data_IF_048640147804
#
_entry.id   IF_048640147804
#
_cell.length_a   1.000
_cell.length_b   1.000
_cell.length_c   1.000
_cell.angle_alpha   90.00
_cell.angle_beta   90.00
_cell.angle_gamma   90.00
#
_symmetry.space_group_name_H-M   'P 1'
#
loop_
_entity.id
_entity.type
_entity.pdbx_description
1 polymer ?
#
# COMPACT_ATOMS: atom_id res chain seq x y z
N UNK A 1 -11.04 25.49 29.76
CA UNK A 1 -11.00 23.85 28.57
C UNK A 1 -9.48 23.67 29.01
N UNK A 2 -9.63 22.45 29.29
CA UNK A 2 -8.73 21.86 30.17
C UNK A 2 -7.67 21.01 28.62
N UNK A 3 -6.25 21.49 28.99
CA UNK A 3 -5.02 21.00 27.85
C UNK A 3 -5.30 19.26 26.86
N UNK A 4 -5.19 19.09 26.17
CA UNK A 4 -5.52 17.89 25.71
C UNK A 4 -3.83 17.50 25.22
N UNK A 5 -3.69 16.26 26.21
CA UNK A 5 -2.32 15.66 25.96
C UNK A 5 -1.88 15.41 24.43
N UNK A 6 -0.67 15.30 24.76
CA UNK A 6 0.40 15.98 23.04
C UNK A 6 -0.20 13.92 21.92
N UNK A 7 -0.30 12.61 22.73
CA UNK A 7 -0.78 11.85 21.96
C UNK A 7 -2.01 12.13 21.50
N UNK A 8 -3.16 12.39 22.54
CA UNK A 8 -4.33 12.83 22.01
C UNK A 8 -4.37 14.14 21.35
N UNK A 9 -3.66 14.86 21.42
CA UNK A 9 -3.50 16.14 20.63
C UNK A 9 -3.52 15.69 18.98
N UNK A 10 -2.30 14.95 19.16
CA UNK A 10 -1.91 14.50 17.79
C UNK A 10 -2.62 13.80 16.99
N UNK A 11 -3.58 13.07 18.17
CA UNK A 11 -4.44 11.78 17.27
C UNK A 11 -5.58 12.50 17.28
N UNK A 12 -6.37 13.36 17.88
CA UNK A 12 -7.31 14.51 17.50
C UNK A 12 -6.57 14.96 16.41
N UNK A 13 -5.71 15.83 16.25
CA UNK A 13 -5.43 16.96 14.63
C UNK A 13 -5.07 15.59 13.58
N UNK A 14 -5.01 13.99 13.62
CA UNK A 14 -5.48 13.01 12.70
C UNK A 14 -7.01 12.85 12.80
N UNK A 15 -7.65 12.85 13.24
CA UNK A 15 -9.36 13.10 13.40
C UNK A 15 -9.90 14.69 12.71
N UNK A 16 -9.07 15.45 13.03
CA UNK A 16 -9.42 16.75 12.07
C UNK A 16 -8.91 17.09 10.69
N UNK A 17 -8.00 16.18 10.67
CA UNK A 17 -7.47 15.96 9.04
C UNK A 17 -7.96 14.61 8.70
N UNK A 18 -8.82 14.26 9.12
CA UNK A 18 -9.62 12.65 8.20
C UNK A 18 -10.64 13.45 7.94
N UNK A 19 -11.35 14.28 8.24
CA UNK A 19 -12.17 15.21 8.11
C UNK A 19 -12.31 16.01 6.75
N UNK A 20 -11.23 16.20 6.11
CA UNK A 20 -11.26 17.76 5.62
C UNK A 20 -10.49 16.93 4.23
N UNK A 21 -10.44 15.98 3.88
CA UNK A 21 -9.49 15.07 2.55
C UNK A 21 -10.41 13.95 1.83
N UNK A 22 -10.81 14.62 0.50
CA UNK A 22 -11.01 13.72 -0.43
C UNK A 22 -10.07 12.74 -0.61
N UNK A 23 -10.14 11.73 -0.49
CA UNK A 23 -8.88 10.23 -0.30
C UNK A 23 -8.15 10.03 -1.65
N UNK A 24 -7.11 10.72 -2.22
CA UNK A 24 -6.11 10.17 -2.94
C UNK A 24 -5.27 9.29 -2.71
N UNK A 25 -5.52 7.72 -2.74
CA UNK A 25 -4.75 6.68 -1.80
C UNK A 25 -3.46 6.93 -1.96
N UNK A 26 -2.65 7.26 -1.05
CA UNK A 26 -1.22 7.23 -0.32
C UNK A 26 -0.14 5.97 -1.01
N UNK A 27 0.24 5.89 -1.56
CA UNK A 27 1.27 4.62 -2.11
C UNK A 27 2.42 5.30 -1.17
N UNK A 28 3.01 4.22 0.18
CA UNK A 28 3.91 4.50 0.87
C UNK A 28 4.75 2.85 0.07
N UNK A 29 5.88 3.64 -0.50
CA UNK A 29 7.10 2.50 -0.53
C UNK A 29 7.79 2.84 0.58
N UNK A 30 8.23 1.80 1.47
CA UNK A 30 8.69 1.67 2.75
C UNK A 30 9.72 0.46 2.08
N UNK A 31 11.22 0.85 1.86
CA UNK A 31 11.92 -0.05 1.95
C UNK A 31 12.22 -0.06 3.58
N UNK A 32 12.05 -1.08 4.40
CA UNK A 32 12.20 -1.49 5.55
C UNK A 32 13.32 -2.80 5.64
N UNK A 33 14.47 -2.63 6.24
CA UNK A 33 14.90 -3.64 6.34
C UNK A 33 14.75 -4.10 7.28
N UNK A 34 14.67 -6.21 7.66
CA UNK A 34 14.37 -6.96 8.26
C UNK A 34 15.46 -6.88 9.35
N UNK A 35 15.23 -6.54 10.45
CA UNK A 35 15.66 -6.78 12.00
C UNK A 35 14.81 -7.76 12.51
N UNK A 36 15.01 -8.72 12.69
CA UNK A 36 14.52 -9.58 13.68
C UNK A 36 15.73 -9.82 14.78
N UNK A 37 15.27 -9.10 16.13
CA UNK A 37 15.88 -9.82 17.45
C UNK A 37 15.71 -11.33 18.07
N UNK A 38 15.69 -12.31 17.88
CA UNK A 38 15.86 -13.48 18.56
C UNK A 38 17.07 -13.47 19.57
N UNK A 39 17.29 -13.29 20.68
CA UNK A 39 17.87 -13.44 21.74
C UNK A 39 17.94 -15.01 22.30
N UNK A 40 19.18 -15.22 22.36
CA UNK A 40 19.91 -16.33 22.67
C UNK A 40 21.19 -16.43 22.62
N UNK A 41 22.27 -16.87 23.32
CA UNK A 41 23.63 -17.68 22.85
C UNK A 41 23.99 -18.77 23.51
N UNK A 42 24.61 -19.81 23.51
CA UNK A 42 25.85 -19.34 24.40
C UNK A 42 27.06 -20.02 23.33
N UNK A 43 28.26 -19.45 23.74
CA UNK A 43 29.46 -19.69 23.27
C UNK A 43 30.22 -21.18 22.86
N UNK A 44 31.08 -21.00 21.33
CA UNK A 44 32.68 -21.61 21.55
C UNK A 44 33.28 -21.64 20.50
N UNK A 45 34.87 -21.36 20.33
CA UNK A 45 35.84 -21.03 19.80
C UNK A 45 35.88 -21.86 18.50
N UNK A 46 36.31 -20.91 17.61
CA UNK A 46 38.05 -21.46 17.15
C UNK A 46 38.01 -20.21 15.82
N UNK A 47 39.28 -19.35 15.58
CA UNK A 47 40.25 -19.39 14.25
C UNK A 47 39.77 -20.18 13.20
N UNK A 48 40.08 -19.12 12.21
CA UNK A 48 41.23 -18.64 11.02
C UNK A 48 40.70 -18.34 10.08
N UNK A 49 41.76 -18.12 8.84
CA UNK A 49 42.18 -16.46 8.68
C UNK A 49 41.74 -15.31 7.41
N UNK A 50 42.72 -14.78 7.78
CA UNK A 50 43.39 -13.57 6.63
C UNK A 50 43.46 -14.18 5.10
N UNK A 51 43.20 -13.68 4.02
CA UNK A 51 43.49 -13.18 2.75
C UNK A 51 43.61 -11.84 2.14
N UNK A 52 44.53 -10.82 2.17
CA UNK A 52 45.10 -9.83 1.57
C UNK A 52 44.97 -9.37 0.45
N UNK A 53 44.34 -7.75 -0.09
CA UNK A 53 44.85 -7.16 -1.12
C UNK A 53 45.30 -5.73 -1.27
N UNK A 54 46.18 -5.52 -1.25
CA UNK A 54 46.81 -3.68 -0.98
C UNK A 54 46.15 -2.68 -1.79
N UNK A 55 45.89 -1.47 -1.04
CA UNK A 55 45.72 -0.63 -1.61
C UNK A 55 47.54 0.26 -1.99
N UNK A 56 47.54 0.35 -3.42
CA UNK A 56 48.46 1.07 -4.20
C UNK A 56 47.66 1.89 -4.34
N UNK A 57 48.73 3.35 -3.94
CA UNK A 57 48.41 5.26 -4.59
C UNK A 57 49.25 4.92 -5.69
N UNK A 58 49.25 6.02 -6.27
CA UNK A 58 49.63 6.57 -7.49
C UNK A 58 48.82 7.96 -7.83
N UNK A 59 49.24 8.60 -7.69
CA UNK A 59 49.45 10.40 -7.82
C UNK A 59 50.04 10.30 -9.31
N UNK A 60 49.15 10.82 -10.49
CA UNK A 60 49.71 11.72 -11.48
C UNK A 60 48.83 12.11 -12.77
N UNK A 61 48.08 13.06 -12.51
CA UNK A 61 47.74 13.71 -13.24
C UNK A 61 47.39 13.98 -14.96
N UNK A 62 46.37 14.00 -15.41
CA UNK A 62 45.80 14.52 -16.77
C UNK A 62 44.33 14.47 -16.96
N UNK A 63 43.64 15.77 -16.48
CA UNK A 63 42.32 16.03 -17.00
C UNK A 63 41.85 15.97 -18.52
N UNK A 64 40.80 16.15 -18.93
CA UNK A 64 39.95 16.29 -19.85
C UNK A 64 40.19 15.55 -21.03
N UNK A 65 40.55 14.28 -21.52
CA UNK A 65 40.20 13.42 -22.26
C UNK A 65 38.71 12.40 -22.77
N UNK A 66 38.66 12.26 -21.35
CA UNK A 66 37.74 10.72 -21.40
C UNK A 66 36.46 10.96 -21.29
N UNK A 67 35.56 12.52 -21.39
CA UNK A 67 34.09 12.63 -21.00
C UNK A 67 33.51 12.43 -22.51
N UNK A 68 34.20 12.54 -23.68
CA UNK A 68 33.67 12.48 -25.26
C UNK A 68 33.49 10.88 -25.64
N UNK A 69 34.52 9.90 -25.03
CA UNK A 69 34.77 8.66 -25.11
C UNK A 69 33.66 8.32 -24.32
N UNK A 70 33.54 8.36 -22.99
CA UNK A 70 32.25 7.36 -21.88
C UNK A 70 31.04 8.12 -22.78
N UNK A 71 30.88 9.64 -23.21
CA UNK A 71 29.66 10.08 -24.37
C UNK A 71 29.19 8.96 -25.50
N UNK A 72 30.07 8.73 -25.78
CA UNK A 72 30.14 7.92 -27.01
C UNK A 72 29.30 6.64 -27.14
N UNK A 73 30.60 6.09 -25.69
CA UNK A 73 30.19 4.57 -25.44
C UNK A 73 28.48 4.19 -24.92
N UNK A 74 27.91 5.65 -24.42
CA UNK A 74 26.21 5.34 -23.42
C UNK A 74 25.48 5.91 -24.75
N UNK A 75 26.06 6.17 -25.95
CA UNK A 75 25.15 7.05 -26.95
C UNK A 75 25.24 5.64 -27.97
N UNK A 76 25.74 4.61 -27.80
CA UNK A 76 25.38 3.04 -28.02
C UNK A 76 25.17 1.96 -27.29
N UNK A 77 24.44 2.44 -26.57
CA UNK A 77 24.02 1.13 -25.47
C UNK A 77 22.79 1.22 -26.30
N UNK A 78 22.45 0.46 -27.28
CA UNK A 78 21.03 -0.28 -27.72
C UNK A 78 20.43 -0.63 -26.85
N UNK A 79 19.58 -0.27 -26.06
CA UNK A 79 18.43 -0.20 -25.24
C UNK A 79 17.88 -1.57 -26.16
N UNK A 80 17.79 -2.86 -26.10
CA UNK A 80 17.23 -3.21 -26.80
C UNK A 80 15.98 -3.73 -25.57
N UNK A 81 14.56 -2.92 -26.25
CA UNK A 81 13.49 -2.72 -24.52
C UNK A 81 13.14 -4.31 -24.68
N UNK A 82 13.76 -4.97 -23.47
CA UNK A 82 13.05 -6.62 -23.26
C UNK A 82 11.67 -6.29 -23.14
N UNK A 83 11.08 -7.11 -24.38
CA UNK A 83 9.37 -7.25 -23.53
C UNK A 83 9.28 -7.68 -22.12
N UNK A 84 8.36 -6.68 -21.35
CA UNK A 84 8.76 -6.94 -20.13
C UNK A 84 8.01 -7.80 -19.36
N UNK A 85 8.72 -8.38 -18.51
CA UNK A 85 9.15 -9.81 -18.35
C UNK A 85 7.69 -10.01 -18.42
N UNK A 86 6.99 -11.75 -18.82
CA UNK A 86 5.66 -11.57 -18.79
C UNK A 86 6.07 -11.98 -16.98
N UNK A 87 4.26 -11.33 -16.62
CA UNK A 87 4.15 -11.43 -15.51
C UNK A 87 4.11 -12.84 -14.66
N UNK A 88 4.84 -13.55 -14.54
CA UNK A 88 4.91 -14.88 -13.52
C UNK A 88 3.84 -15.29 -13.43
N UNK A 89 2.58 -16.62 -14.05
CA UNK A 89 2.06 -17.09 -13.61
C UNK A 89 1.85 -17.55 -12.21
N UNK A 90 0.74 -16.66 -11.07
CA UNK A 90 1.09 -17.01 -9.71
C UNK A 90 0.21 -18.20 -9.93
N UNK A 91 1.35 -19.32 -9.13
CA UNK A 91 0.80 -20.58 -8.80
C UNK A 91 -0.26 -20.70 -7.69
N UNK A 92 -1.40 -21.57 -7.78
CA UNK A 92 -2.79 -21.15 -6.64
C UNK A 92 -1.85 -21.57 -5.15
N UNK A 93 -2.95 -21.31 -3.71
CA UNK A 93 -2.34 -21.10 -2.61
C UNK A 93 -2.21 -22.91 -2.71
N UNK A 94 -1.08 -23.16 -2.08
CA UNK A 94 -0.84 -24.91 -2.06
C UNK A 94 -0.90 -24.99 -0.83
N UNK A 95 -2.57 -26.04 -1.11
CA UNK A 95 -2.77 -26.60 -0.01
C UNK A 95 -2.06 -28.11 0.79
N UNK A 96 -1.53 -27.98 1.81
CA UNK A 96 -1.00 -29.08 2.96
C UNK A 96 -1.57 -29.54 3.35
N UNK A 97 -2.19 -30.97 3.29
CA UNK A 97 -3.18 -31.35 4.33
C UNK A 97 -2.49 -32.84 5.01
N UNK A 98 -2.64 -32.84 6.43
CA UNK A 98 -2.01 -34.15 6.73
C UNK A 98 -2.83 -35.32 7.04
N UNK A 99 -2.05 -36.26 7.03
CA UNK A 99 -3.49 -37.83 7.22
C UNK A 99 -3.24 -38.46 8.28
N UNK A 100 -2.60 -38.07 9.46
CA UNK A 100 -3.00 -38.56 10.42
C UNK A 100 -3.94 -37.67 11.41
N UNK A 101 -3.77 -38.11 12.79
CA UNK A 101 -4.42 -38.02 13.73
C UNK A 101 -6.36 -38.18 13.74
N UNK A 102 -7.35 -37.65 14.46
CA UNK A 102 -8.72 -37.43 14.79
C UNK A 102 -9.26 -36.06 14.53
N UNK A 103 -10.05 -36.55 13.31
CA UNK A 103 -10.82 -35.10 12.96
C UNK A 103 -10.87 -33.95 14.23
N UNK A 104 -11.02 -33.31 14.32
CA UNK A 104 -11.93 -31.72 14.94
C UNK A 104 -11.73 -31.01 14.79
N UNK A 105 -13.72 -30.33 14.91
CA UNK A 105 -13.98 -29.44 14.71
C UNK A 105 -13.78 -27.98 15.19
N UNK A 106 -12.98 -27.14 14.60
CA UNK A 106 -12.51 -25.74 15.01
C UNK A 106 -13.45 -24.75 14.26
N UNK A 107 -12.80 -23.67 15.18
CA UNK A 107 -13.25 -22.14 14.70
C UNK A 107 -12.17 -21.23 14.69
N UNK A 108 -12.42 -20.20 13.93
CA UNK A 108 -10.82 -19.27 13.35
C UNK A 108 -11.51 -17.93 13.23
N UNK A 109 -10.99 -16.88 13.59
CA UNK A 109 -11.15 -15.75 13.39
C UNK A 109 -11.14 -15.21 11.81
N UNK A 110 -11.76 -15.80 11.21
CA UNK A 110 -11.83 -15.72 9.61
C UNK A 110 -12.75 -16.13 9.32
N UNK A 111 -12.99 -14.62 8.20
CA UNK A 111 -14.60 -14.69 7.72
C UNK A 111 -14.16 -14.92 5.87
N UNK A 112 -14.92 -15.83 5.78
CA UNK A 112 -14.47 -16.06 3.95
C UNK A 112 -15.54 -14.69 3.09
N UNK A 113 -14.43 -14.28 2.60
CA UNK A 113 -14.72 -13.42 1.56
C UNK A 113 -15.41 -13.44 -0.08
N UNK A 114 -16.85 -13.77 -0.56
CA UNK A 114 -17.31 -14.25 -1.00
C UNK A 114 -17.57 -12.61 -2.35
N UNK A 115 -16.91 -12.85 -3.47
CA UNK A 115 -16.95 -11.40 -4.90
C UNK A 115 -18.06 -12.55 -5.48
N UNK A 116 -18.84 -11.31 -5.94
CA UNK A 116 -19.88 -11.37 -6.60
C UNK A 116 -19.28 -11.62 -8.13
N UNK A 117 -18.45 -10.59 -8.77
CA UNK A 117 -17.82 -10.21 -9.73
C UNK A 117 -16.75 -11.53 -9.65
N UNK A 118 -16.63 -11.65 -11.50
CA UNK A 118 -15.47 -12.63 -11.77
C UNK A 118 -14.20 -12.12 -11.37
N UNK A 119 -13.67 -11.01 -11.21
CA UNK A 119 -12.50 -10.46 -11.19
C UNK A 119 -12.32 -8.84 -11.28
N UNK A 120 -11.17 -8.15 -11.34
CA UNK A 120 -11.25 -6.74 -11.14
C UNK A 120 -10.77 -6.58 -12.74
N UNK A 121 -11.04 -5.74 -13.37
CA UNK A 121 -10.54 -5.50 -14.66
C UNK A 121 -9.56 -4.26 -14.17
N UNK A 122 -8.33 -4.91 -15.36
CA UNK A 122 -6.95 -3.41 -14.60
C UNK A 122 -7.18 -2.84 -16.49
N UNK A 123 -6.85 -1.19 -16.25
CA UNK A 123 -6.84 -0.62 -17.61
C UNK A 123 -5.60 0.46 -17.43
N UNK A 124 -4.71 0.29 -18.24
CA UNK A 124 -3.64 1.77 -18.27
C UNK A 124 -4.65 2.83 -18.81
N UNK A 125 -3.98 3.91 -17.79
CA UNK A 125 -4.19 5.10 -18.43
C UNK A 125 -3.04 5.78 -18.81
N UNK A 126 -3.34 6.47 -19.65
CA UNK A 126 -2.56 7.55 -20.32
C UNK A 126 -2.92 8.64 -20.57
N UNK A 127 -2.39 10.20 -20.55
CA UNK A 127 -2.33 11.25 -19.88
C UNK A 127 -1.58 12.12 -21.56
N UNK A 128 -2.15 12.55 -22.07
CA UNK A 128 -1.34 13.91 -22.98
C UNK A 128 -2.06 15.01 -22.88
N UNK A 129 -0.97 16.11 -22.77
CA UNK A 129 0.09 15.99 -22.19
C UNK A 129 0.11 15.43 -21.39
N UNK A 130 1.54 14.34 -21.01
CA UNK A 130 1.87 13.95 -19.98
C UNK A 130 1.76 14.37 -18.50
N UNK A 131 1.09 14.30 -17.61
CA UNK A 131 0.67 14.36 -16.11
C UNK A 131 1.44 13.67 -15.03
N UNK A 132 2.37 14.33 -14.48
CA UNK A 132 3.27 13.55 -13.37
C UNK A 132 2.26 13.48 -11.97
N UNK A 133 1.30 14.84 -11.88
CA UNK A 133 0.35 15.01 -10.22
C UNK A 133 -0.32 14.55 -10.33
N UNK A 134 -0.21 12.79 -9.66
CA UNK A 134 -1.36 12.04 -9.33
C UNK A 134 -3.09 12.24 -8.85
N UNK A 135 -2.57 13.55 -8.20
CA UNK A 135 -3.69 14.51 -7.54
C UNK A 135 -4.46 14.66 -9.02
N UNK A 136 -3.96 15.92 -9.37
CA UNK A 136 -4.46 16.21 -10.79
C UNK A 136 -4.95 15.15 -11.40
N UNK A 137 -4.53 13.59 -12.02
CA UNK A 137 -4.84 12.89 -12.67
C UNK A 137 -6.43 12.04 -12.28
N UNK A 138 -5.85 11.66 -11.08
CA UNK A 138 -7.67 11.64 -10.18
C UNK A 138 -8.52 12.57 -10.76
N UNK A 139 -8.43 14.02 -10.57
CA UNK A 139 -9.73 14.84 -10.93
C UNK A 139 -10.06 15.12 -12.25
N UNK A 140 -8.95 14.54 -13.12
CA UNK A 140 -9.20 14.98 -14.53
C UNK A 140 -10.37 13.60 -14.46
N UNK A 141 -9.79 12.51 -14.18
CA UNK A 141 -10.78 10.74 -14.07
C UNK A 141 -12.36 11.17 -13.81
N UNK A 142 -11.85 12.59 -12.64
CA UNK A 142 -13.53 11.96 -11.66
C UNK A 142 -14.30 13.21 -12.37
N UNK A 143 -13.89 13.89 -13.67
CA UNK A 143 -15.50 14.55 -14.58
C UNK A 143 -15.77 13.94 -15.16
N UNK A 144 -15.10 12.35 -15.45
CA UNK A 144 -15.91 11.57 -16.08
C UNK A 144 -16.60 10.27 -15.25
N UNK A 145 -17.20 10.47 -13.84
CA UNK A 145 -18.22 10.14 -12.94
C UNK A 145 -19.39 9.51 -13.19
N UNK A 146 -19.91 10.28 -14.38
CA UNK A 146 -21.03 9.32 -15.02
C UNK A 146 -20.75 8.07 -16.38
N UNK A 147 -19.54 8.14 -16.76
CA UNK A 147 -18.93 6.90 -17.46
C UNK A 147 -18.20 5.71 -16.37
N UNK A 148 -17.86 6.25 -14.91
CA UNK A 148 -17.27 6.02 -14.48
C UNK A 148 -17.60 5.74 -12.64
N UNK A 149 -18.55 5.00 -12.33
CA UNK A 149 -19.36 5.76 -10.74
C UNK A 149 -18.38 5.12 -9.72
N UNK A 150 -17.15 4.71 -10.05
CA UNK A 150 -16.56 4.14 -9.52
C UNK A 150 -14.75 4.17 -9.60
N UNK A 151 -14.95 5.66 -9.29
CA UNK A 151 -13.17 6.28 -9.52
C UNK A 151 -12.33 6.00 -8.64
N UNK A 152 -12.69 5.53 -7.41
CA UNK A 152 -11.48 5.47 -5.97
C UNK A 152 -10.65 4.30 -6.12
N UNK A 153 -10.62 3.86 -7.14
CA UNK A 153 -9.26 2.76 -7.59
C UNK A 153 -8.52 2.82 -8.61
N UNK A 154 -7.70 3.86 -8.82
CA UNK A 154 -6.81 4.48 -9.58
C UNK A 154 -5.33 5.03 -8.76
N UNK A 155 -4.50 4.47 -9.15
CA UNK A 155 -3.13 4.13 -8.73
C UNK A 155 -1.81 5.51 -9.17
N UNK A 156 -2.76 5.56 -10.55
CA UNK A 156 -1.76 7.00 -10.99
C UNK A 156 -1.73 6.14 -12.65
N UNK A 157 -0.98 5.60 -13.21
CA UNK A 157 -1.25 4.86 -14.31
C UNK A 157 -2.27 3.53 -14.45
N UNK A 158 -2.70 2.55 -13.42
CA UNK A 158 -3.66 2.07 -13.85
C UNK A 158 -4.64 2.23 -13.35
N UNK A 159 -5.76 1.89 -13.47
CA UNK A 159 -6.96 2.35 -13.48
C UNK A 159 -8.34 0.79 -13.16
N UNK A 160 -8.68 0.22 -11.86
CA UNK A 160 -8.86 -0.94 -11.43
C UNK A 160 -10.61 -0.84 -11.72
N UNK A 161 -11.42 -1.34 -12.37
CA UNK A 161 -12.95 -1.50 -12.46
C UNK A 161 -13.28 -2.64 -12.22
N UNK A 162 -14.51 -2.57 -10.99
CA UNK A 162 -15.24 -3.83 -10.70
C UNK A 162 -15.90 -4.58 -11.90
N UNK A 163 -16.53 -3.94 -13.38
CA UNK A 163 -17.05 -4.29 -14.85
C UNK A 163 -15.75 -3.69 -16.11
N UNK A 164 -16.13 -4.83 -16.57
CA UNK A 164 -15.40 -4.84 -18.07
C UNK A 164 -16.37 -3.52 -19.07
N UNK A 165 -15.60 -2.52 -19.52
CA UNK A 165 -15.87 -1.85 -20.15
C UNK A 165 -16.35 -2.49 -21.37
N UNK A 166 -17.33 -1.65 -22.34
CA UNK A 166 -17.84 -2.45 -23.71
C UNK A 166 -16.72 -1.99 -24.74
N UNK A 167 -16.16 -1.05 -24.51
CA UNK A 167 -14.75 -0.83 -25.57
C UNK A 167 -13.60 -1.06 -25.12
N UNK A 168 -12.22 -1.64 -25.64
CA UNK A 168 -11.07 -1.96 -25.36
C UNK A 168 -10.45 -0.54 -24.97
N UNK A 169 -10.35 0.48 -25.70
CA UNK A 169 -9.99 1.74 -25.83
C UNK A 169 -10.79 2.61 -25.50
N UNK A 170 -10.76 3.67 -25.00
CA UNK A 170 -12.28 4.68 -24.09
C UNK A 170 -10.89 5.81 -24.12
N UNK A 171 -11.40 6.79 -25.08
CA UNK A 171 -10.73 8.08 -24.96
C UNK A 171 -11.69 8.96 -24.62
N UNK A 172 -11.07 9.85 -23.95
CA UNK A 172 -12.26 11.05 -22.72
C UNK A 172 -11.21 12.18 -23.07
N UNK A 173 -11.82 13.33 -22.79
CA UNK A 173 -11.57 14.60 -22.68
C UNK A 173 -12.00 15.09 -22.12
N UNK A 174 -11.00 15.46 -20.97
CA UNK A 174 -11.25 16.60 -19.72
C UNK A 174 -10.31 18.04 -19.66
N UNK A 175 -10.74 18.70 -19.26
CA UNK A 175 -10.20 19.89 -19.10
C UNK A 175 -9.29 20.80 -17.78
N UNK A 176 -8.03 21.02 -17.70
CA UNK A 176 -7.20 21.38 -16.60
C UNK A 176 -7.50 22.62 -16.12
N UNK A 177 -7.99 23.14 -15.34
CA UNK A 177 -8.77 23.93 -14.88
C UNK A 177 -7.77 25.18 -14.08
N UNK A 178 -6.66 24.64 -14.18
CA UNK A 178 -5.17 25.86 -14.10
C UNK A 178 -5.41 26.93 -15.32
N UNK A 179 -4.78 26.09 -16.73
CA UNK A 179 -4.61 26.88 -17.53
C UNK A 179 -5.81 26.67 -18.60
N UNK A 180 -6.80 25.72 -18.71
CA UNK A 180 -8.29 25.76 -19.46
C UNK A 180 -7.60 24.62 -20.79
N UNK A 181 -6.53 23.74 -20.43
CA UNK A 181 -5.66 23.16 -21.82
C UNK A 181 -6.84 21.95 -21.63
N UNK A 182 -6.98 21.50 -22.71
CA UNK A 182 -7.36 20.40 -23.40
C UNK A 182 -6.74 19.06 -22.48
N UNK A 183 -7.32 17.87 -21.97
CA UNK A 183 -6.17 17.07 -21.87
C UNK A 183 -6.53 15.50 -22.37
N UNK A 184 -6.28 14.65 -23.58
CA UNK A 184 -6.97 13.58 -23.52
C UNK A 184 -6.11 12.55 -22.89
N UNK A 185 -7.45 12.34 -22.49
CA UNK A 185 -7.02 10.41 -21.25
C UNK A 185 -7.26 9.32 -22.23
N UNK A 186 -6.16 8.30 -22.52
CA UNK A 186 -6.82 7.00 -22.66
C UNK A 186 -6.89 5.98 -21.83
N UNK A 187 -8.07 5.35 -22.06
CA UNK A 187 -7.98 4.27 -20.99
C UNK A 187 -7.46 2.97 -22.31
N UNK A 188 -6.92 2.08 -21.76
CA UNK A 188 -6.37 0.80 -23.02
C UNK A 188 -6.68 -0.74 -21.86
N UNK A 189 -7.59 -1.86 -22.29
CA UNK A 189 -7.58 -2.63 -21.25
C UNK A 189 -6.25 -3.31 -21.47
N UNK A 190 -5.97 -3.82 -20.07
CA UNK A 190 -4.50 -5.03 -19.93
C UNK A 190 -4.87 -6.16 -19.88
N UNK A 191 -6.11 -6.47 -18.94
CA UNK A 191 -6.13 -7.83 -18.16
C UNK A 191 -7.09 -7.76 -17.08
N UNK A 192 -7.73 -8.92 -17.03
CA UNK A 192 -8.78 -9.20 -16.00
C UNK A 192 -8.04 -10.03 -14.52
N UNK A 193 -8.34 -9.71 -13.07
CA UNK A 193 -7.09 -9.96 -12.26
C UNK A 193 -8.30 -10.84 -11.44
N UNK A 194 -8.36 -12.19 -10.55
CA UNK A 194 -8.92 -12.54 -9.89
C UNK A 194 -9.20 -12.03 -9.06
N UNK A 195 -10.00 -11.94 -8.17
CA UNK A 195 -10.65 -11.58 -6.62
C UNK A 195 -9.40 -11.79 -6.21
N UNK A 196 -8.77 -12.96 -5.58
CA UNK A 196 -7.93 -13.51 -4.87
C UNK A 196 -6.71 -12.80 -4.59
N UNK A 197 -6.53 -12.19 -6.44
CA UNK A 197 -5.39 -11.73 -6.61
C UNK A 197 -5.10 -10.42 -6.07
N UNK A 198 -6.06 -9.98 -6.05
CA UNK A 198 -6.62 -8.11 -5.93
C UNK A 198 -6.27 -8.21 -4.29
N UNK A 199 -5.84 -8.76 -3.55
CA UNK A 199 -5.79 -8.68 -1.75
C UNK A 199 -5.37 -6.88 -1.76
N UNK A 200 -4.70 -6.32 -2.29
CA UNK A 200 -4.40 -4.94 -2.27
C UNK A 200 -5.54 -4.11 -2.26
N UNK A 201 -6.52 -3.91 -3.71
CA UNK A 201 -7.25 -3.38 -3.47
C UNK A 201 -8.50 -3.87 -2.52
N UNK A 202 -8.36 -4.57 -1.92
CA UNK A 202 -9.38 -5.32 -1.20
C UNK A 202 -8.77 -4.39 0.39
N UNK A 203 -7.82 -4.51 1.04
CA UNK A 203 -7.32 -3.66 1.94
C UNK A 203 -7.82 -2.53 1.67
N UNK A 204 -7.36 -1.38 0.49
CA UNK A 204 -7.90 0.09 0.12
C UNK A 204 -9.36 0.02 0.77
N UNK A 205 -10.00 -1.02 0.35
CA UNK A 205 -11.82 -0.85 0.41
C UNK A 205 -12.16 -1.38 2.19
N UNK A 206 -11.16 -2.26 2.36
CA UNK A 206 -11.56 -2.10 4.29
C UNK A 206 -10.75 -0.88 4.97
N UNK A 207 -9.91 -0.42 4.34
CA UNK A 207 -9.77 1.00 5.02
C UNK A 207 -10.73 2.19 5.46
N UNK A 208 -11.34 2.05 3.89
CA UNK A 208 -12.71 2.81 3.93
C UNK A 208 -13.60 2.75 4.60
N UNK A 209 -13.81 1.25 4.41
CA UNK A 209 -15.06 1.01 5.69
C UNK A 209 -14.98 1.95 6.92
N UNK A 210 -13.19 1.14 7.59
CA UNK A 210 -13.10 1.10 8.86
C UNK A 210 -12.76 2.50 9.16
N UNK A 211 -12.80 3.74 8.01
CA UNK A 211 -13.20 5.43 8.03
C UNK A 211 -15.07 5.49 8.01
N UNK A 212 -15.80 5.14 7.60
CA UNK A 212 -16.82 4.97 7.58
C UNK A 212 -17.91 4.26 8.96
N UNK A 213 -17.15 3.66 9.67
CA UNK A 213 -17.06 3.69 11.27
C UNK A 213 -16.84 4.26 12.17
N UNK A 214 -15.78 5.30 11.53
CA UNK A 214 -15.69 6.35 12.23
C UNK A 214 -14.49 5.85 13.27
N UNK A 215 -14.12 4.84 12.98
CA UNK A 215 -12.51 4.09 13.42
C UNK A 215 -10.88 5.02 12.97
N UNK A 216 -10.36 5.18 13.97
CA UNK A 216 -9.03 5.89 13.82
C UNK A 216 -7.76 5.08 13.56
N UNK A 217 -7.23 5.23 12.56
CA UNK A 217 -5.30 4.20 12.46
C UNK A 217 -4.86 5.15 13.13
N UNK A 218 -4.33 3.43 13.95
CA UNK A 218 -3.23 3.95 14.89
C UNK A 218 -2.38 2.72 13.90
N UNK A 219 -1.17 3.19 13.72
CA UNK A 219 -0.10 2.29 12.96
C UNK A 219 -0.74 1.39 11.98
N UNK A 220 -1.04 0.01 12.11
CA UNK A 220 -1.39 -0.71 11.77
C UNK A 220 -3.02 -0.77 11.60
N UNK A 221 -3.51 -0.55 12.33
CA UNK A 221 -4.87 -1.11 13.12
C UNK A 221 -5.84 -0.01 13.73
N UNK A 222 -7.15 -0.37 13.26
CA UNK A 222 -8.18 0.40 13.88
C UNK A 222 -8.59 0.64 15.18
N UNK A 223 -8.91 1.61 15.72
CA UNK A 223 -9.21 1.94 16.79
C UNK A 223 -10.61 3.12 17.15
N UNK A 224 -11.30 2.60 17.87
CA UNK A 224 -12.53 3.53 18.34
C UNK A 224 -12.59 4.62 19.50
N UNK A 225 -12.09 5.63 18.79
CA UNK A 225 -11.81 6.65 19.88
C UNK A 225 -13.18 7.34 20.50
N UNK A 226 -13.99 7.29 20.13
CA UNK A 226 -15.72 7.58 20.40
C UNK A 226 -16.29 6.98 21.77
N UNK A 227 -15.66 5.26 22.00
CA UNK A 227 -16.11 5.12 22.93
C UNK A 227 -14.87 3.90 23.50
N UNK A 228 -13.76 5.18 24.31
CA UNK A 228 -13.32 5.11 25.14
C UNK A 228 -13.31 4.17 26.58
N UNK A 229 -13.06 3.12 27.20
CA UNK A 229 -12.80 2.37 28.42
C UNK A 229 -11.98 3.22 29.23
N UNK A 230 -12.41 3.98 30.17
CA UNK A 230 -12.09 5.03 30.88
C UNK A 230 -11.00 4.22 32.08
N UNK A 231 -9.75 4.42 32.62
CA UNK A 231 -9.37 3.49 33.96
C UNK A 231 -8.46 4.84 34.74
N UNK A 232 -9.86 5.44 35.55
CA UNK A 232 -8.83 6.78 36.23
C UNK A 232 -7.91 6.31 36.98
N UNK A 233 -7.71 5.45 37.42
CA UNK A 233 -6.95 4.80 38.95
C UNK A 233 -5.77 5.04 38.28
N UNK A 234 -5.34 4.96 36.92
CA UNK A 234 -4.08 4.70 36.81
C UNK A 234 -3.80 5.72 35.67
N UNK A 235 -4.65 6.50 35.12
CA UNK A 235 -4.86 8.27 34.37
C UNK A 235 -4.51 7.27 32.82
N UNK A 236 -5.65 6.60 32.54
CA UNK A 236 -5.38 5.32 31.61
C UNK A 236 -6.08 5.50 30.58
N UNK A 237 -7.09 5.84 29.62
CA UNK A 237 -8.02 5.07 28.36
C UNK A 237 -7.22 3.83 27.66
N UNK A 238 -8.80 3.51 27.18
CA UNK A 238 -8.43 2.16 26.23
C UNK A 238 -9.61 2.10 25.27
N UNK A 239 -9.24 2.23 24.27
CA UNK A 239 -9.49 2.21 22.68
C UNK A 239 -10.58 1.12 22.40
N UNK A 240 -11.03 0.10 22.21
CA UNK A 240 -11.98 -0.81 21.29
C UNK A 240 -11.27 -0.88 20.25
N UNK A 241 -11.02 -1.77 19.36
CA UNK A 241 -10.57 -1.66 17.91
C UNK A 241 -10.64 -3.00 17.14
N UNK A 242 -9.93 -3.20 16.27
CA UNK A 242 -9.79 -4.27 15.84
C UNK A 242 -8.68 -4.62 14.32
N UNK A 243 -8.35 -5.54 14.16
CA UNK A 243 -7.03 -5.86 13.38
C UNK A 243 -7.49 -6.69 12.62
N UNK A 244 -7.48 -5.83 11.59
CA UNK A 244 -8.55 -7.07 9.73
C UNK A 244 -7.40 -7.02 8.70
N UNK A 245 -6.95 -8.32 8.14
CA UNK A 245 -6.21 -8.37 6.90
C UNK A 245 -7.04 -9.13 6.02
N UNK A 246 -7.02 -8.73 4.90
CA UNK A 246 -7.48 -9.69 4.07
C UNK A 246 -6.48 -10.27 2.65
N UNK A 247 -6.73 -11.72 2.97
CA UNK A 247 -5.48 -12.16 2.13
C UNK A 247 -6.36 -13.96 1.78
N UNK A 248 -5.46 -13.77 0.65
CA UNK A 248 -5.50 -15.29 0.39
C UNK A 248 -5.08 -16.30 0.73
N UNK A 249 -5.95 -17.52 0.74
CA UNK A 249 -5.55 -18.75 2.01
C UNK A 249 -5.77 -20.02 1.19
N UNK A 250 -5.75 -20.80 1.76
CA UNK A 250 -6.39 -22.00 1.36
C UNK A 250 -7.88 -22.10 1.25
N UNK A 251 -8.93 -21.96 0.56
CA UNK A 251 -10.24 -22.29 0.81
C UNK A 251 -10.54 -20.80 0.45
N UNK A 252 -9.97 -19.82 -0.09
CA UNK A 252 -10.19 -18.75 -1.52
C UNK A 252 -9.63 -17.13 -0.62
N UNK A 253 -10.13 -16.35 -0.71
CA UNK A 253 -9.94 -15.06 -0.02
C UNK A 253 -10.72 -15.03 1.55
N UNK A 254 -10.15 -14.71 2.40
CA UNK A 254 -10.32 -14.43 3.84
C UNK A 254 -9.60 -13.57 4.19
N UNK A 255 -10.81 -13.00 5.29
CA UNK A 255 -10.48 -11.61 6.37
C UNK A 255 -10.67 -12.21 7.87
N UNK A 256 -9.03 -12.01 7.86
CA UNK A 256 -8.80 -12.22 9.38
C UNK A 256 -10.06 -10.90 9.96
N UNK A 257 -10.23 -11.21 11.08
CA UNK A 257 -10.51 -9.92 12.53
C UNK A 257 -10.37 -10.80 13.73
N UNK A 258 -9.40 -9.65 14.34
CA UNK A 258 -8.85 -9.66 15.56
C UNK A 258 -9.67 -8.68 16.08
N UNK A 259 -10.18 -8.89 17.58
CA UNK A 259 -10.38 -7.83 18.57
C UNK A 259 -9.18 -7.31 19.21
N UNK A 260 -8.74 -6.30 19.23
CA UNK A 260 -7.19 -5.47 19.82
C UNK A 260 -8.04 -4.24 20.65
N UNK A 261 -7.19 -3.93 21.88
CA UNK A 261 -7.07 -2.57 22.18
C UNK A 261 -5.69 -2.00 22.31
N UNK A 262 -6.36 -0.37 22.38
CA UNK A 262 -5.26 0.42 22.27
C UNK A 262 -5.10 1.46 23.58
N UNK A 263 -3.99 1.06 24.82
CA UNK A 263 -3.85 2.14 25.93
C UNK A 263 -3.06 3.09 25.69
N UNK A 264 -3.68 4.22 26.36
CA UNK A 264 -3.26 5.76 26.16
C UNK A 264 -3.21 6.06 27.10
N UNK A 265 -2.11 7.11 27.51
CA UNK A 265 -2.42 7.91 29.02
C UNK A 265 -3.01 8.58 28.68
N UNK A 266 -4.04 9.74 29.61
CA UNK A 266 -4.74 10.78 29.72
C UNK A 266 -4.06 11.73 29.84
N UNK A 267 -2.19 11.14 30.55
CA UNK A 267 -1.88 12.99 31.07
C UNK A 267 -1.23 13.02 30.21
N UNK A 268 -1.45 14.52 29.81
CA UNK A 268 -0.79 15.54 29.16
C UNK A 268 1.32 15.88 29.18
N UNK A 269 1.90 15.69 28.39
CA UNK A 269 3.37 16.20 28.43
C UNK A 269 3.51 18.05 29.47
N UNK A 270 2.55 18.43 29.41
CA UNK A 270 2.38 19.29 30.01
C UNK A 270 2.19 18.78 32.28
N UNK A 271 1.71 17.57 32.18
CA UNK A 271 1.60 17.51 33.73
C UNK A 271 2.45 16.35 34.51
N UNK A 272 3.68 16.28 33.56
CA UNK A 272 5.05 15.51 33.50
C UNK A 272 6.04 16.65 33.85
#
# INVERSE_FOLDING_TARGET
SKPLGRGFAAMKALLQHQQQIPMVGRGMGVSAQTSSTSLYHPTSSQASPALTAPLLANQNNSGSQDIDEISRRLGQVDVQEQPRRKERERLPTVTMIGTEGTPLDLSANYVRVKCTNPGVYLYSVQFSPPIDNRKLMMKLLMEHKDKFPTLNSFDGNIFYLPYKLPQEEVNLTSTRKTDGSKISIKLSYVKMVPPEHCCHLYNVIFRRIMYILQMCQVGKYYYNPNTPAVVPQHKLEVWPGYITAIKEHEGGLLLLLDASHRVLRTETVHDI
#
